data_IF_398480580439
#
_entry.id   IF_398480580439
#
_cell.length_a   1.000
_cell.length_b   1.000
_cell.length_c   1.000
_cell.angle_alpha   90.00
_cell.angle_beta   90.00
_cell.angle_gamma   90.00
#
_symmetry.space_group_name_H-M   'P 1'
#
loop_
_entity.id
_entity.type
_entity.pdbx_description
1 polymer ?
#
# COMPACT_ATOMS: atom_id res chain seq x y z
N UNK A 1 3.48 -16.51 3.18
CA UNK A 1 4.52 -16.01 3.15
C UNK A 1 4.35 -14.51 2.76
N UNK A 2 5.00 -13.77 4.19
CA UNK A 2 4.97 -12.75 4.18
C UNK A 2 5.91 -11.70 3.25
N UNK A 3 5.65 -11.29 2.22
CA UNK A 3 6.42 -10.59 1.64
C UNK A 3 6.47 -8.92 1.84
N UNK A 4 7.61 -8.37 2.10
CA UNK A 4 7.67 -7.04 2.02
C UNK A 4 7.48 -5.97 1.35
N UNK A 5 6.68 -4.92 1.10
CA UNK A 5 6.44 -4.28 -0.08
C UNK A 5 7.04 -2.53 0.20
N UNK A 6 7.72 -2.43 -0.76
CA UNK A 6 7.85 -1.05 -0.75
C UNK A 6 7.38 -0.03 -1.43
N UNK A 7 7.31 1.02 -1.46
CA UNK A 7 6.58 2.31 -2.18
C UNK A 7 6.82 1.90 -3.83
N UNK A 8 7.72 1.35 -3.83
CA UNK A 8 8.37 1.14 -5.41
C UNK A 8 7.41 0.50 -5.94
N UNK A 9 7.37 -0.79 -5.12
CA UNK A 9 6.41 -2.16 -5.45
C UNK A 9 4.78 -1.51 -5.04
N UNK A 10 4.50 -1.02 -4.32
CA UNK A 10 3.00 -0.56 -4.27
C UNK A 10 2.45 0.18 -5.40
N UNK A 11 3.59 1.22 -6.04
CA UNK A 11 3.59 1.85 -7.37
C UNK A 11 3.49 0.78 -8.70
N UNK A 12 4.43 0.14 -8.42
CA UNK A 12 4.54 -0.86 -9.93
C UNK A 12 3.18 -1.72 -9.69
N UNK A 13 2.53 -2.05 -8.18
CA UNK A 13 0.80 -2.65 -8.80
C UNK A 13 -0.05 -1.96 -8.92
N UNK A 14 -0.06 -0.83 -9.19
CA UNK A 14 -1.10 0.16 -9.33
C UNK A 14 -1.78 0.55 -8.18
N UNK A 15 -1.75 0.28 -6.50
CA UNK A 15 -1.91 0.25 -5.78
C UNK A 15 -1.78 1.64 -5.77
N UNK A 16 -0.90 2.40 -5.29
CA UNK A 16 -0.56 3.91 -5.24
C UNK A 16 0.17 4.41 -5.74
N UNK A 17 -0.28 5.65 -6.64
CA UNK A 17 0.42 6.40 -7.83
C UNK A 17 1.52 7.58 -6.98
N UNK A 18 1.63 7.95 -5.82
CA UNK A 18 1.95 9.35 -5.27
C UNK A 18 2.11 9.07 -4.00
N UNK A 19 2.89 9.40 -3.26
CA UNK A 19 3.44 10.27 -1.77
C UNK A 19 2.23 10.78 -1.09
N UNK A 20 1.82 11.74 -1.62
CA UNK A 20 0.69 12.70 -0.95
C UNK A 20 -0.55 11.66 -1.01
N UNK A 21 -0.51 11.30 -2.10
CA UNK A 21 -2.40 10.09 -2.07
C UNK A 21 -2.03 9.06 -0.77
N UNK A 22 -1.18 8.64 -1.01
CA UNK A 22 -0.62 8.02 0.28
C UNK A 22 -0.52 8.15 1.48
N UNK A 23 -0.39 9.47 1.31
CA UNK A 23 -0.66 9.52 3.32
C UNK A 23 -1.94 10.31 3.63
N UNK A 24 -2.32 10.90 2.55
CA UNK A 24 -3.69 11.01 2.35
C UNK A 24 -4.92 9.75 2.86
N UNK A 25 -4.28 8.72 2.07
CA UNK A 25 -4.78 7.45 2.59
C UNK A 25 -4.68 7.10 3.63
N UNK A 26 -3.28 6.98 4.10
CA UNK A 26 -2.99 6.87 5.64
C UNK A 26 -3.82 7.44 6.88
N UNK A 27 -3.83 9.07 6.01
CA UNK A 27 -4.86 10.06 7.36
C UNK A 27 -6.11 9.73 7.18
N UNK A 28 -7.04 9.97 6.09
CA UNK A 28 -8.16 9.72 5.68
C UNK A 28 -9.04 8.73 5.81
N UNK A 29 -8.29 7.40 4.77
CA UNK A 29 -8.99 6.05 4.70
C UNK A 29 -8.40 5.25 5.48
N UNK A 30 -7.67 5.65 6.87
CA UNK A 30 -7.14 4.30 7.41
C UNK A 30 -5.69 3.27 6.61
N UNK A 31 -5.34 3.68 5.24
CA UNK A 31 -4.10 2.99 5.21
C UNK A 31 -3.35 3.37 5.96
N UNK A 32 -2.63 1.21 5.81
CA UNK A 32 -1.68 1.46 7.08
C UNK A 32 -0.29 1.83 6.99
N UNK A 33 -0.04 2.62 7.96
CA UNK A 33 1.18 3.84 7.85
C UNK A 33 2.76 3.16 7.44
N UNK A 34 2.60 1.76 7.21
CA UNK A 34 4.22 1.22 6.77
C UNK A 34 4.93 1.06 7.99
N UNK A 35 5.84 -0.17 7.99
CA UNK A 35 6.79 -0.35 9.30
C UNK A 35 8.06 0.24 8.38
N UNK A 36 8.68 1.10 9.18
CA UNK A 36 9.99 1.46 9.01
C UNK A 36 11.03 0.21 9.47
N UNK A 37 12.06 0.27 8.45
CA UNK A 37 12.78 -1.11 8.28
C UNK A 37 13.91 -0.35 7.98
N UNK A 38 14.42 0.58 7.84
CA UNK A 38 15.33 1.62 8.08
C UNK A 38 16.10 2.70 7.55
N UNK A 39 16.36 3.35 7.89
CA UNK A 39 16.77 4.33 6.86
C UNK A 39 15.97 5.34 5.84
N UNK A 40 14.90 6.07 6.92
CA UNK A 40 13.95 6.60 5.82
C UNK A 40 12.86 5.50 4.94
N UNK A 41 13.06 4.15 5.47
CA UNK A 41 12.35 3.20 4.20
C UNK A 41 11.02 2.86 4.95
N UNK A 42 9.77 2.80 4.35
CA UNK A 42 8.55 2.15 4.93
C UNK A 42 8.66 1.53 3.59
N UNK A 43 8.13 0.03 4.82
CA UNK A 43 7.71 -1.15 3.90
C UNK A 43 6.11 -1.36 4.64
N UNK A 44 5.65 -2.21 3.75
CA UNK A 44 4.46 -3.00 4.25
C UNK A 44 4.04 -4.08 4.06
N UNK A 45 3.18 -4.89 4.48
CA UNK A 45 3.60 -6.26 4.59
C UNK A 45 2.76 -6.63 3.25
N UNK A 46 2.62 -7.71 2.48
CA UNK A 46 1.89 -7.90 1.93
C UNK A 46 0.32 -8.55 2.08
N UNK A 47 -0.06 -8.91 3.43
CA UNK A 47 -0.93 -9.02 4.44
C UNK A 47 -1.86 -8.08 4.32
N UNK A 48 -1.27 -6.73 4.69
CA UNK A 48 -1.58 -5.79 5.38
C UNK A 48 -2.43 -4.93 4.20
N UNK A 49 -1.94 -5.18 2.55
CA UNK A 49 -1.99 -4.31 1.52
C UNK A 49 -3.36 -5.12 0.98
N UNK A 50 -3.10 -6.47 0.97
CA UNK A 50 -4.12 -7.42 0.50
C UNK A 50 -5.23 -6.99 1.70
N UNK A 51 -5.20 -7.33 2.99
CA UNK A 51 -6.72 -6.63 3.86
C UNK A 51 -7.58 -5.81 3.32
N UNK A 52 -6.49 -4.21 3.48
CA UNK A 52 -5.91 -3.21 2.84
C UNK A 52 -7.64 -3.09 1.56
N UNK A 53 -6.74 -3.94 0.87
CA UNK A 53 -7.25 -3.94 -1.06
C UNK A 53 -8.53 -4.76 -0.62
N UNK A 54 -8.82 -6.21 -0.14
CA UNK A 54 -9.81 -6.68 -0.21
C UNK A 54 -10.88 -5.71 1.04
N UNK A 55 -10.58 -5.14 1.94
CA UNK A 55 -11.42 -3.87 2.72
C UNK A 55 -12.53 -3.08 1.82
N UNK A 56 -11.51 -2.53 0.80
CA UNK A 56 -12.40 -1.76 -0.12
C UNK A 56 -12.58 -2.39 -0.98
N UNK A 57 -13.23 -2.32 -1.92
CA UNK A 57 -13.77 -2.45 -3.55
C UNK A 57 -13.11 -1.59 -4.17
N UNK A 58 -12.01 -1.76 -4.55
CA UNK A 58 -11.22 -0.83 -5.12
C UNK A 58 -12.09 -0.99 -6.56
N UNK A 59 -12.45 -0.13 -7.09
CA UNK A 59 -13.22 -0.20 -8.30
C UNK A 59 -11.90 -0.24 -9.40
N UNK A 60 -10.91 -1.54 -9.79
CA UNK A 60 -11.09 -2.38 -11.08
C UNK A 60 -9.77 -1.42 -11.66
N UNK A 61 -8.88 -2.01 -11.36
CA UNK A 61 -7.51 -1.29 -12.22
C UNK A 61 -6.90 -2.89 -12.79
N UNK A 62 -7.32 -3.54 -13.46
CA UNK A 62 -7.62 -4.58 -14.66
C UNK A 62 -6.41 -5.73 -14.14
N UNK A 63 -7.13 -6.97 -14.02
CA UNK A 63 -6.65 -8.48 -14.81
C UNK A 63 -7.85 -9.33 -15.70
N UNK A 64 -7.85 -8.84 -16.57
CA UNK A 64 -9.19 -9.25 -17.64
C UNK A 64 -8.16 -10.48 -18.48
#
# INVERSE_FOLDING_TARGET
MTTFLRFKDLKARGIVGNWPTLLDWIKEEGFPPGRYFGANTRVWTSDEIELWTASRPLANGEAA
#
